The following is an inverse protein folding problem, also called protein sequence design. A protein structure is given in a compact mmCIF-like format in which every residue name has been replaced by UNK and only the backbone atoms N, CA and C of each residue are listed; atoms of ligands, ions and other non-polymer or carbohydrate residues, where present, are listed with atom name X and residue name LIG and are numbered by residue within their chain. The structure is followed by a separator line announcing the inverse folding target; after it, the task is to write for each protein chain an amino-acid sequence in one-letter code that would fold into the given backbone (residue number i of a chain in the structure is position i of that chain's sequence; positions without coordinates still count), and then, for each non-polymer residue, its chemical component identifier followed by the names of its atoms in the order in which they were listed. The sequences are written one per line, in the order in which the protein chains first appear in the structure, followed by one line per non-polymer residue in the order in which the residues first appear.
data_IF_951287046521
#
_entry.id   IF_951287046521
#
_cell.length_a   1.000
_cell.length_b   1.000
_cell.length_c   1.000
_cell.angle_alpha   90.00
_cell.angle_beta   90.00
_cell.angle_gamma   90.00
#
_symmetry.space_group_name_H-M   'P 1'
#
loop_
_entity.id
_entity.type
_entity.pdbx_description
1 polymer ?
#
# COMPACT_ATOMS: atom_id res chain seq x y z
N UNK A 1 5.03 13.49 6.13
CA UNK A 1 6.03 14.38 6.16
C UNK A 1 5.85 14.40 7.96
N UNK A 2 6.92 14.43 9.00
CA UNK A 2 6.59 14.78 10.09
C UNK A 2 7.88 16.12 10.63
N UNK A 3 6.87 16.35 11.40
CA UNK A 3 7.40 17.86 12.19
C UNK A 3 8.46 17.46 13.55
N UNK A 4 9.40 18.60 13.55
CA UNK A 4 10.03 18.68 14.76
C UNK A 4 11.70 17.16 14.30
N UNK A 5 12.07 17.44 15.66
CA UNK A 5 12.95 16.63 15.64
C UNK A 5 13.36 15.85 16.73
N UNK A 6 12.00 16.07 17.99
CA UNK A 6 12.12 15.41 19.25
C UNK A 6 11.73 13.57 19.01
N UNK A 7 11.86 13.24 18.08
CA UNK A 7 11.80 11.84 17.87
C UNK A 7 11.50 10.66 19.52
N UNK A 8 10.90 9.66 19.67
CA UNK A 8 11.03 9.28 20.74
C UNK A 8 12.11 8.75 21.64
N UNK A 9 12.66 9.07 22.28
CA UNK A 9 13.31 8.92 23.44
C UNK A 9 14.15 7.41 23.39
N UNK A 10 12.97 6.46 22.64
CA UNK A 10 12.94 5.34 22.46
C UNK A 10 14.66 4.59 22.38
N UNK A 11 15.32 5.18 21.56
CA UNK A 11 16.81 5.47 21.06
C UNK A 11 17.43 6.69 21.17
N UNK A 12 18.45 6.89 22.08
CA UNK A 12 18.98 7.72 21.94
C UNK A 12 19.91 7.78 20.98
N UNK A 13 19.61 9.16 20.19
CA UNK A 13 20.70 9.27 19.24
C UNK A 13 19.69 9.04 17.84
N UNK A 14 18.76 8.91 18.34
CA UNK A 14 17.63 8.82 16.37
C UNK A 14 16.79 9.91 16.38
N UNK A 15 17.40 10.99 15.58
CA UNK A 15 16.33 12.29 15.59
C UNK A 15 15.63 12.08 14.60
N UNK A 16 14.32 12.53 14.87
CA UNK A 16 13.28 12.09 13.83
C UNK A 16 11.86 12.59 14.36
N UNK A 17 11.13 12.90 13.09
CA UNK A 17 9.62 13.39 14.27
C UNK A 17 9.02 12.44 14.46
N UNK A 18 8.35 12.49 15.66
CA UNK A 18 7.60 11.81 16.43
C UNK A 18 6.50 11.00 15.90
N UNK A 19 5.97 11.94 14.39
CA UNK A 19 4.55 11.62 13.49
C UNK A 19 4.79 12.28 12.32
N UNK A 20 5.55 10.93 11.22
CA UNK A 20 5.34 10.89 9.62
C UNK A 20 4.13 10.96 8.90
N UNK A 21 2.51 10.64 9.80
CA UNK A 21 1.78 10.10 9.03
C UNK A 21 0.77 11.59 8.09
N UNK A 22 1.48 12.64 8.19
CA UNK A 22 0.83 13.95 7.50
C UNK A 22 1.26 14.16 5.74
N UNK A 23 0.04 13.24 5.31
CA UNK A 23 0.47 13.44 3.25
C UNK A 23 1.01 14.71 2.77
N UNK A 24 1.45 15.08 2.12
CA UNK A 24 1.62 15.83 1.21
C UNK A 24 0.93 16.46 0.15
N UNK A 25 1.26 14.82 -0.67
CA UNK A 25 0.73 14.35 -2.20
C UNK A 25 -0.11 13.45 -1.82
N UNK A 26 -1.24 13.25 -2.92
CA UNK A 26 -1.67 11.16 -2.90
C UNK A 26 -0.79 10.71 -3.72
N UNK A 27 -0.82 9.26 -3.24
CA UNK A 27 -0.36 8.53 -4.25
C UNK A 27 -0.52 8.30 -5.19
N UNK A 28 0.95 7.80 -6.15
CA UNK A 28 0.99 8.05 -7.56
C UNK A 28 1.57 7.03 -7.99
N UNK A 29 0.95 6.67 -9.26
CA UNK A 29 2.22 5.26 -9.71
C UNK A 29 3.61 5.75 -11.00
N UNK A 30 4.57 5.39 -10.81
CA UNK A 30 5.45 5.41 -11.91
C UNK A 30 5.33 4.49 -12.86
N UNK A 31 5.76 4.71 -13.84
CA UNK A 31 5.37 3.20 -15.09
C UNK A 31 6.74 3.77 -15.83
N UNK A 32 7.76 2.47 -15.49
CA UNK A 32 8.85 2.53 -15.85
C UNK A 32 9.07 2.13 -17.59
N UNK A 33 9.90 1.94 -18.27
CA UNK A 33 9.94 1.11 -19.60
C UNK A 33 10.23 -0.47 -19.31
N UNK A 34 10.76 -0.69 -17.87
CA UNK A 34 11.07 -1.83 -17.77
C UNK A 34 10.65 -2.66 -16.00
N UNK A 35 10.62 -3.88 -16.04
CA UNK A 35 10.61 -4.52 -14.21
C UNK A 35 11.75 -4.28 -14.13
N UNK A 36 13.15 -3.94 -14.39
CA UNK A 36 14.30 -4.03 -13.79
C UNK A 36 14.39 -2.07 -13.49
N UNK A 37 15.57 -2.49 -12.36
CA UNK A 37 16.25 -1.51 -12.06
C UNK A 37 16.45 -0.09 -13.32
N UNK A 38 15.82 0.94 -13.54
CA UNK A 38 16.44 1.61 -14.22
C UNK A 38 16.77 3.41 -14.33
N UNK A 39 17.55 4.00 -15.10
CA UNK A 39 18.07 5.21 -14.05
C UNK A 39 16.62 6.53 -14.90
N UNK A 40 16.66 7.70 -14.29
CA UNK A 40 15.67 8.57 -14.46
C UNK A 40 15.48 9.55 -13.26
N UNK A 41 14.61 10.14 -13.80
CA UNK A 41 14.57 11.62 -13.06
C UNK A 41 13.09 11.78 -12.94
N UNK A 42 12.28 11.17 -11.49
CA UNK A 42 10.80 11.87 -11.27
C UNK A 42 10.87 13.41 -10.48
N UNK A 43 10.22 14.47 -10.97
CA UNK A 43 10.43 15.58 -10.28
C UNK A 43 9.06 16.16 -9.83
N UNK A 44 8.54 16.70 -8.82
CA UNK A 44 7.57 17.51 -8.56
C UNK A 44 8.15 19.15 -8.21
N UNK A 45 7.98 20.07 -8.78
CA UNK A 45 8.39 21.27 -8.73
C UNK A 45 8.10 22.16 -7.41
N UNK A 46 6.81 21.59 -7.06
CA UNK A 46 6.11 22.04 -6.12
C UNK A 46 5.32 20.88 -5.20
N UNK A 47 6.01 20.96 -4.04
CA UNK A 47 4.96 19.87 -2.80
C UNK A 47 4.59 20.56 -1.88
N UNK A 48 2.79 20.64 -1.90
CA UNK A 48 2.62 21.78 -0.96
C UNK A 48 2.52 21.33 0.63
N UNK A 49 2.43 22.14 1.42
CA UNK A 49 2.26 21.36 2.99
C UNK A 49 1.48 20.92 3.37
N UNK A 50 1.48 20.28 4.34
CA UNK A 50 -0.12 18.87 4.30
C UNK A 50 -1.21 19.90 5.35
N UNK A 51 -2.53 19.66 5.18
CA UNK A 51 -3.46 20.00 5.27
C UNK A 51 -3.65 20.39 6.94
N UNK A 52 -3.80 21.66 7.30
CA UNK A 52 -3.80 22.09 8.45
C UNK A 52 -2.44 22.65 8.92
N UNK A 53 -1.33 22.47 8.23
CA UNK A 53 -0.42 22.87 8.76
C UNK A 53 0.29 24.25 8.92
N UNK A 54 0.57 24.71 10.28
CA UNK A 54 1.23 25.95 10.05
C UNK A 54 2.61 25.92 10.55
N UNK A 55 3.98 26.54 9.69
CA UNK A 55 5.35 26.14 9.76
C UNK A 55 5.78 27.61 9.84
N UNK A 56 7.00 28.04 10.44
CA UNK A 56 7.69 29.68 10.16
C UNK A 56 9.21 29.13 10.03
N UNK A 57 9.45 29.80 9.35
CA UNK A 57 11.13 30.14 9.29
C UNK A 57 11.98 29.55 10.85
N UNK A 58 12.69 28.89 10.31
CA UNK A 58 13.48 28.11 11.35
C UNK A 58 13.24 26.43 12.09
N UNK A 59 11.73 26.28 11.56
CA UNK A 59 11.20 24.97 11.86
C UNK A 59 11.49 23.55 11.44
N UNK A 60 12.20 22.78 12.16
CA UNK A 60 12.53 21.50 11.37
C UNK A 60 11.27 20.97 10.70
N UNK A 61 11.61 19.83 9.69
CA UNK A 61 10.70 18.83 9.21
C UNK A 61 11.52 17.61 8.59
N UNK A 62 11.26 16.98 8.44
CA UNK A 62 11.42 15.54 7.80
C UNK A 62 9.95 15.18 6.83
N UNK A 63 10.90 14.86 5.30
CA UNK A 63 9.90 14.65 4.17
C UNK A 63 10.48 13.27 4.09
N UNK A 64 9.34 12.51 3.95
CA UNK A 64 9.96 11.10 3.46
C UNK A 64 9.24 10.63 2.29
N UNK A 65 10.03 10.51 1.65
CA UNK A 65 9.24 9.93 0.32
C UNK A 65 9.37 8.37 0.02
N UNK A 66 8.27 7.99 -0.04
CA UNK A 66 7.38 6.06 0.03
C UNK A 66 7.55 5.51 -1.33
N UNK A 67 8.39 4.34 -1.71
CA UNK A 67 8.28 3.78 -2.48
C UNK A 67 7.68 2.49 -2.70
N UNK A 68 6.58 2.15 -3.06
CA UNK A 68 6.40 0.92 -3.81
C UNK A 68 6.82 0.14 -4.93
N UNK A 69 8.13 -0.98 -4.79
CA UNK A 69 7.95 -1.55 -5.68
C UNK A 69 6.73 -2.59 -6.00
N UNK A 70 6.91 -2.70 -7.22
CA UNK A 70 5.65 -4.27 -7.75
C UNK A 70 5.63 -5.52 -7.17
N UNK A 71 6.48 -5.62 -6.99
CA UNK A 71 6.87 -7.15 -6.04
C UNK A 71 6.59 -6.70 -4.46
N UNK A 72 5.99 -5.71 -4.11
CA UNK A 72 5.50 -5.13 -2.64
C UNK A 72 6.68 -4.73 -1.48
N UNK A 73 7.67 -4.80 -1.99
CA UNK A 73 9.00 -3.75 -1.37
C UNK A 73 8.06 -2.70 -0.89
N UNK A 74 9.27 -2.00 0.09
CA UNK A 74 8.26 -0.49 0.21
C UNK A 74 10.34 -0.72 0.55
N UNK A 75 10.23 1.25 -0.12
CA UNK A 75 12.14 1.73 0.36
C UNK A 75 11.33 2.95 0.70
N UNK A 76 11.86 3.34 2.17
CA UNK A 76 11.84 4.74 2.31
C UNK A 76 12.83 5.85 2.52
N UNK A 77 13.17 6.84 2.01
CA UNK A 77 13.98 8.22 2.25
C UNK A 77 13.61 9.44 2.79
N UNK A 78 14.40 9.26 3.51
CA UNK A 78 14.07 10.59 4.51
C UNK A 78 15.49 11.51 4.33
N UNK A 79 14.16 12.72 4.40
CA UNK A 79 15.45 14.09 4.13
C UNK A 79 14.84 15.12 5.51
N UNK A 80 15.62 15.39 6.06
CA UNK A 80 15.78 16.57 7.49
C UNK A 80 15.57 17.66 6.48
N UNK A 81 15.02 18.82 6.52
CA UNK A 81 14.66 20.17 6.19
C UNK A 81 14.25 21.19 7.50
N UNK A 82 14.71 22.59 6.96
CA UNK A 82 14.56 23.69 8.16
C UNK A 82 13.99 24.48 7.37
N UNK A 83 12.73 24.98 7.76
CA UNK A 83 12.32 26.08 6.73
C UNK A 83 12.77 27.27 6.59
N UNK A 84 12.71 27.97 5.79
CA UNK A 84 13.22 29.36 5.84
C UNK A 84 11.84 30.36 5.34
N UNK A 85 13.08 31.80 4.76
CA UNK A 85 11.88 32.71 4.42
C UNK A 85 11.76 32.66 3.02
N UNK A 86 10.86 32.71 2.28
CA UNK A 86 10.58 32.97 1.52
C UNK A 86 11.58 33.47 0.25
N UNK A 87 12.84 33.32 -0.47
CA UNK A 87 13.70 34.31 -1.19
C UNK A 87 14.89 33.88 -0.41
N UNK A 88 15.11 33.32 0.70
CA UNK A 88 16.11 32.83 1.16
C UNK A 88 17.78 32.71 0.61
N UNK A 89 18.91 33.18 -0.14
CA UNK A 89 19.75 33.23 -0.46
C UNK A 89 20.17 31.57 -0.85
N UNK A 90 20.24 30.65 0.47
CA UNK A 90 20.93 29.68 0.96
C UNK A 90 19.41 28.77 -0.05
N UNK A 91 18.55 28.91 -0.86
CA UNK A 91 17.64 27.69 -1.25
C UNK A 91 17.68 28.35 -2.52
N UNK A 92 18.63 27.08 -3.28
CA UNK A 92 18.56 27.31 -4.97
C UNK A 92 17.00 27.04 -5.49
N UNK A 93 16.76 27.74 -6.48
CA UNK A 93 16.04 27.73 -7.48
C UNK A 93 15.89 26.72 -8.09
N UNK A 94 14.63 26.65 -8.07
CA UNK A 94 13.96 25.40 -8.89
C UNK A 94 14.31 25.51 -10.56
N UNK A 95 14.83 24.77 -11.11
CA UNK A 95 14.78 24.93 -12.69
C UNK A 95 15.03 23.62 -13.65
N UNK A 96 15.04 23.73 -15.12
CA UNK A 96 15.11 22.69 -15.78
C UNK A 96 16.55 22.01 -15.54
N UNK A 97 17.07 21.87 -14.92
CA UNK A 97 18.92 21.30 -14.41
C UNK A 97 18.29 20.70 -13.41
N UNK A 98 17.91 21.33 -12.36
CA UNK A 98 18.01 20.45 -11.26
C UNK A 98 16.18 19.69 -10.87
N UNK A 99 15.54 19.80 -11.22
CA UNK A 99 14.01 19.35 -11.57
C UNK A 99 13.36 19.08 -12.57
N UNK A 100 13.71 18.16 -13.54
CA UNK A 100 13.23 17.45 -14.45
C UNK A 100 12.60 16.09 -14.88
N UNK A 101 12.06 15.59 -15.26
CA UNK A 101 11.47 14.24 -15.68
C UNK A 101 11.37 13.63 -16.79
N UNK A 102 12.06 12.66 -16.34
CA UNK A 102 12.74 11.48 -17.85
C UNK A 102 11.86 11.13 -18.72
N UNK A 103 11.88 11.13 -20.01
CA UNK A 103 10.69 10.66 -21.14
C UNK A 103 10.36 9.39 -21.28
N UNK A 104 11.32 8.31 -20.29
CA UNK A 104 11.13 7.36 -20.95
C UNK A 104 10.04 6.89 -19.67
N UNK A 105 9.80 7.56 -18.00
CA UNK A 105 8.81 7.30 -16.53
C UNK A 105 7.71 7.93 -17.34
N UNK A 106 6.52 7.27 -17.42
CA UNK A 106 5.34 7.95 -17.52
C UNK A 106 4.81 7.94 -15.93
N UNK A 107 3.84 8.56 -15.44
CA UNK A 107 3.30 8.43 -14.10
C UNK A 107 1.00 8.36 -14.45
N UNK A 108 0.51 7.57 -13.33
CA UNK A 108 -0.66 7.81 -13.74
C UNK A 108 -1.37 7.95 -12.64
N UNK A 109 -2.37 7.77 -11.80
CA UNK A 109 -3.65 8.19 -10.63
C UNK A 109 -3.42 6.88 -10.28
N UNK A 110 -3.10 6.60 -8.87
CA UNK A 110 -4.23 5.45 -8.50
C UNK A 110 -5.31 5.24 -7.74
N UNK A 111 -6.27 4.41 -7.85
CA UNK A 111 -7.41 4.53 -7.62
C UNK A 111 -7.81 3.03 -7.11
N UNK A 112 -8.68 3.46 -6.25
CA UNK A 112 -9.12 2.22 -5.33
C UNK A 112 -10.77 1.68 -5.91
N UNK A 113 -10.61 0.53 -6.38
CA UNK A 113 -12.36 0.34 -6.54
C UNK A 113 -12.85 -1.31 -5.31
N UNK A 114 -13.95 -0.39 -4.34
CA UNK A 114 -14.37 -1.52 -3.73
C UNK A 114 -15.17 -2.51 -4.34
N UNK A 115 -14.81 -3.52 -4.77
CA UNK A 115 -15.70 -4.15 -5.42
C UNK A 115 -16.02 -5.64 -4.30
N UNK A 116 -16.11 -5.38 -3.24
CA UNK A 116 -16.62 -6.34 -2.31
C UNK A 116 -16.71 -5.38 -0.62
N UNK A 117 -17.94 -4.97 -0.34
CA UNK A 117 -17.77 -4.00 1.31
C UNK A 117 -17.24 -5.33 2.20
N UNK A 118 -16.57 -4.82 3.53
CA UNK A 118 -16.31 -5.36 4.66
C UNK A 118 -17.73 -6.07 4.82
N UNK A 119 -17.73 -7.74 5.51
CA UNK A 119 -18.75 -8.37 5.82
C UNK A 119 -19.29 -8.92 5.05
N UNK A 120 -19.31 -8.43 3.64
CA UNK A 120 -20.56 -8.90 2.54
C UNK A 120 -19.52 -10.26 2.50
N UNK A 121 -20.02 -11.54 2.58
CA UNK A 121 -20.07 -12.80 2.00
C UNK A 121 -19.82 -12.70 0.46
N UNK A 122 -18.56 -13.08 0.57
CA UNK A 122 -18.45 -14.09 -1.21
C UNK A 122 -20.03 -14.47 -1.64
N UNK A 123 -20.98 -13.92 -2.38
CA UNK A 123 -22.05 -14.60 -2.86
C UNK A 123 -21.58 -15.39 -4.19
N UNK A 124 -20.68 -16.68 -4.25
CA UNK A 124 -20.06 -17.73 -4.80
C UNK A 124 -21.81 -18.12 -5.32
N UNK A 125 -22.40 -17.80 -6.15
CA UNK A 125 -23.84 -18.41 -6.64
C UNK A 125 -22.81 -18.71 -7.95
N UNK A 126 -22.41 -20.15 -7.64
CA UNK A 126 -21.64 -21.43 -9.26
C UNK A 126 -22.62 -21.31 -9.58
N UNK A 127 -22.89 -20.68 -10.56
CA UNK A 127 -24.42 -21.24 -11.19
C UNK A 127 -23.41 -22.24 -12.18
N UNK A 128 -22.21 -23.15 -12.19
CA UNK A 128 -21.79 -23.99 -12.26
C UNK A 128 -22.52 -25.31 -12.37
N UNK A 129 -23.44 -25.58 -12.93
CA UNK A 129 -23.87 -26.76 -13.05
C UNK A 129 -23.01 -28.39 -12.98
N UNK A 130 -21.66 -27.98 -12.75
CA UNK A 130 -21.56 -29.39 -12.20
C UNK A 130 -21.02 -29.18 -10.71
N UNK A 131 -21.17 -28.42 -9.95
CA UNK A 131 -21.17 -28.57 -8.41
C UNK A 131 -22.40 -28.87 -7.44
N UNK A 132 -23.54 -28.68 -7.94
CA UNK A 132 -24.68 -29.40 -7.74
C UNK A 132 -24.75 -31.12 -7.85
N UNK A 133 -23.83 -31.86 -8.98
CA UNK A 133 -23.77 -32.90 -8.77
C UNK A 133 -22.82 -33.82 -7.74
N UNK A 134 -21.72 -32.67 -7.15
CA UNK A 134 -21.29 -33.35 -6.18
C UNK A 134 -21.55 -33.18 -4.38
N UNK A 135 -23.00 -32.66 -4.22
CA UNK A 135 -23.13 -32.39 -2.64
C UNK A 135 -24.67 -33.43 -2.89
N UNK A 136 -25.07 -33.66 -4.04
CA UNK A 136 -26.13 -34.56 -3.53
C UNK A 136 -25.27 -35.97 -3.62
N UNK A 137 -24.26 -36.11 -3.97
CA UNK A 137 -23.71 -37.68 -4.18
C UNK A 137 -23.22 -38.10 -2.95
N UNK A 138 -22.57 -36.93 -2.51
CA UNK A 138 -21.73 -37.20 -1.13
C UNK A 138 -22.96 -37.38 0.50
N UNK A 139 -23.68 -37.08 0.44
CA UNK A 139 -24.65 -37.37 1.28
C UNK A 139 -25.72 -38.54 0.94
N UNK A 140 -25.40 -38.70 0.07
CA UNK A 140 -26.98 -40.25 -0.25
C UNK A 140 -25.56 -41.54 -0.08
N UNK A 141 -24.53 -41.50 -0.32
CA UNK A 141 -23.54 -42.36 -0.58
C UNK A 141 -22.69 -42.63 1.17
N UNK A 142 -22.75 -41.50 1.67
CA UNK A 142 -22.69 -41.92 3.50
C UNK A 142 -23.83 -42.53 3.90
N UNK A 143 -25.01 -42.19 4.10
CA UNK A 143 -26.23 -42.88 4.81
C UNK A 143 -26.36 -44.43 4.21
N UNK A 144 -26.21 -44.11 2.72
CA UNK A 144 -25.64 -45.93 2.31
C UNK A 144 -25.15 -46.23 2.78
N UNK A 145 -24.07 -46.49 2.73
CA UNK A 145 -23.13 -46.92 3.48
C UNK A 145 -23.12 -47.26 5.12
N UNK A 146 -23.30 -46.14 5.72
CA UNK A 146 -23.63 -46.64 7.27
C UNK A 146 -25.10 -47.83 7.24
N UNK A 147 -26.44 -47.73 6.42
CA UNK A 147 -26.70 -48.62 6.58
C UNK A 147 -26.74 -50.40 6.29
N UNK A 148 -25.38 -50.27 5.33
CA UNK A 148 -24.92 -51.36 4.76
C UNK A 148 -24.52 -51.81 6.05
N UNK A 149 -23.63 -51.11 7.07
CA UNK A 149 -22.61 -52.02 7.58
C UNK A 149 -23.34 -52.39 8.86
N UNK A 150 -24.50 -51.78 9.19
CA UNK A 150 -25.42 -51.98 10.60
C UNK A 150 -25.97 -52.95 10.11
N UNK A 151 -26.56 -53.01 8.75
CA UNK A 151 -27.55 -54.56 8.41
C UNK A 151 -26.90 -55.56 8.50
N UNK A 152 -25.69 -55.59 7.65
CA UNK A 152 -24.51 -56.54 7.71
C UNK A 152 -23.76 -56.27 9.44
N UNK A 153 -23.88 -56.19 9.97
CA UNK A 153 -23.74 -56.27 11.91
C UNK A 153 -24.62 -56.71 12.32
N UNK A 154 -26.04 -56.97 12.33
CA UNK A 154 -27.36 -57.09 12.75
C UNK A 154 -27.32 -58.70 12.14
N UNK A 155 -27.19 -58.86 10.80
CA UNK A 155 -27.24 -60.31 10.10
C UNK A 155 -26.27 -61.13 10.67
N UNK A 156 -25.08 -60.82 11.23
CA UNK A 156 -24.00 -61.64 11.95
C UNK A 156 -24.33 -62.17 13.27
N UNK A 157 -25.05 -61.96 13.77
CA UNK A 157 -25.43 -62.21 15.22
C UNK A 157 -26.85 -62.74 15.22
N UNK A 158 -27.72 -63.13 14.08
CA UNK A 158 -28.77 -64.29 14.13
C UNK A 158 -28.22 -65.29 13.72
#
# INVERSE_FOLDING_TARGET
MGFGNEGPELAPGLHGPPNMSNPMINPFQIIGPTRNPYPGTVCLPQVPLPVNASVKAGDNATIQVVELALHGAALYSCVDITFAEPGDPRIALVNETNCFNSTDIGVADIYTLTLRASGQSANINATSAAVRSFQLAGSAAVYGAYAAVLLGGLLALL
#
